data_IF_598239808114
#
_entry.id   IF_598239808114
#
_cell.length_a   1.000
_cell.length_b   1.000
_cell.length_c   1.000
_cell.angle_alpha   90.00
_cell.angle_beta   90.00
_cell.angle_gamma   90.00
#
_symmetry.space_group_name_H-M   'P 1'
#
loop_
_entity.id
_entity.type
_entity.pdbx_description
1 polymer ?
#
# COMPACT_ATOMS: atom_id res chain seq x y z
N UNK A 1 -25.55 37.48 -7.04
CA UNK A 1 -25.70 36.37 -8.24
C UNK A 1 -25.34 35.22 -8.19
N UNK A 2 -25.63 34.20 -7.54
CA UNK A 2 -24.64 32.87 -7.37
C UNK A 2 -24.68 32.12 -8.95
N UNK A 3 -23.39 31.97 -9.41
CA UNK A 3 -22.51 31.41 -10.72
C UNK A 3 -23.20 29.98 -10.28
N UNK A 4 -23.77 29.47 -11.13
CA UNK A 4 -23.90 27.99 -11.34
C UNK A 4 -23.02 27.11 -12.05
N UNK A 5 -22.01 26.34 -11.28
CA UNK A 5 -21.20 25.47 -11.37
C UNK A 5 -21.70 24.54 -12.32
N UNK A 6 -21.04 24.45 -14.02
CA UNK A 6 -21.24 23.73 -15.02
C UNK A 6 -20.93 22.51 -14.59
N UNK A 7 -22.24 21.45 -14.13
CA UNK A 7 -21.83 20.01 -14.21
C UNK A 7 -21.29 18.97 -15.39
N UNK A 8 -19.97 18.88 -15.16
CA UNK A 8 -19.16 18.57 -16.34
C UNK A 8 -19.87 16.95 -17.29
N UNK A 9 -20.60 17.89 -18.25
CA UNK A 9 -20.89 16.25 -19.09
C UNK A 9 -20.16 15.32 -18.96
N UNK A 10 -20.62 14.07 -18.07
CA UNK A 10 -19.63 13.16 -18.61
C UNK A 10 -19.61 12.01 -20.07
N UNK A 11 -18.27 12.35 -20.67
CA UNK A 11 -18.13 11.98 -21.91
C UNK A 11 -17.93 10.32 -21.57
N UNK A 12 -18.46 9.65 -22.64
CA UNK A 12 -18.47 8.18 -22.40
C UNK A 12 -17.93 8.00 -24.07
N UNK A 13 -16.90 6.46 -24.41
CA UNK A 13 -16.43 6.30 -25.97
C UNK A 13 -17.50 5.66 -26.11
N UNK A 14 -17.66 5.69 -27.64
CA UNK A 14 -18.10 4.80 -28.14
C UNK A 14 -17.25 4.69 -29.48
N UNK A 15 -17.76 3.09 -29.67
CA UNK A 15 -17.39 2.32 -30.89
C UNK A 15 -18.55 2.42 -32.24
N UNK A 16 -18.34 3.07 -33.52
CA UNK A 16 -19.01 3.01 -34.17
C UNK A 16 -18.93 2.18 -35.80
N UNK A 17 -19.49 2.08 -36.28
CA UNK A 17 -19.71 1.51 -37.79
C UNK A 17 -20.33 2.47 -38.76
N UNK A 18 -20.22 2.69 -39.62
CA UNK A 18 -20.97 3.83 -40.54
C UNK A 18 -20.46 3.12 -42.28
N UNK A 19 -21.23 3.52 -42.66
CA UNK A 19 -20.93 3.75 -44.44
C UNK A 19 -20.71 5.15 -44.88
N UNK A 20 -19.30 5.35 -45.40
CA UNK A 20 -18.82 6.83 -45.87
C UNK A 20 -19.78 6.98 -47.22
N UNK A 21 -20.03 7.34 -47.88
CA UNK A 21 -20.71 8.46 -49.06
C UNK A 21 -20.66 7.45 -50.45
N UNK A 22 -19.24 7.18 -50.28
CA UNK A 22 -18.86 5.95 -51.17
C UNK A 22 -19.61 4.13 -51.24
N UNK A 23 -19.95 4.31 -49.98
CA UNK A 23 -20.52 2.79 -49.36
C UNK A 23 -19.55 1.89 -48.87
N UNK A 24 -18.70 2.34 -48.78
CA UNK A 24 -17.26 1.61 -48.00
C UNK A 24 -17.65 1.86 -46.21
N UNK A 25 -17.41 0.52 -45.96
CA UNK A 25 -17.97 0.31 -44.31
C UNK A 25 -16.52 1.50 -43.29
N UNK A 26 -16.37 1.95 -42.65
CA UNK A 26 -15.80 3.08 -42.15
C UNK A 26 -16.30 2.93 -40.46
N UNK A 27 -15.10 2.18 -39.55
CA UNK A 27 -15.21 1.83 -38.22
C UNK A 27 -14.27 2.79 -37.40
N UNK A 28 -14.75 3.85 -35.90
CA UNK A 28 -13.99 4.42 -35.61
C UNK A 28 -14.39 4.27 -34.35
N UNK A 29 -14.08 5.41 -33.17
CA UNK A 29 -14.08 5.59 -32.16
C UNK A 29 -13.85 7.04 -31.61
N UNK A 30 -14.89 7.33 -30.91
CA UNK A 30 -15.38 8.99 -30.48
C UNK A 30 -15.65 8.83 -29.10
N UNK A 31 -15.31 10.18 -28.59
CA UNK A 31 -15.91 10.49 -27.15
C UNK A 31 -17.17 11.67 -27.20
N UNK A 32 -18.21 11.33 -26.28
CA UNK A 32 -19.15 11.80 -26.55
C UNK A 32 -19.97 11.77 -25.22
N UNK A 33 -20.61 13.14 -24.84
CA UNK A 33 -22.08 12.68 -23.53
C UNK A 33 -23.32 11.50 -23.99
N UNK A 34 -23.41 11.51 -25.21
CA UNK A 34 -24.58 10.42 -25.53
C UNK A 34 -24.39 10.18 -27.37
N UNK A 35 -25.06 8.79 -27.42
CA UNK A 35 -25.07 8.10 -28.61
C UNK A 35 -25.57 9.26 -29.59
N UNK A 36 -26.76 10.18 -29.64
CA UNK A 36 -27.31 11.46 -30.34
C UNK A 36 -26.22 12.67 -30.80
N UNK A 37 -25.27 12.70 -29.76
CA UNK A 37 -24.44 13.33 -30.25
C UNK A 37 -23.57 12.74 -31.52
N UNK A 38 -23.14 11.79 -31.31
CA UNK A 38 -22.12 10.97 -32.57
C UNK A 38 -22.72 10.40 -33.53
N UNK A 39 -24.25 10.26 -33.71
CA UNK A 39 -25.20 10.46 -34.82
C UNK A 39 -24.72 11.64 -35.29
N UNK A 40 -25.52 13.16 -34.97
CA UNK A 40 -24.91 14.10 -35.35
C UNK A 40 -23.65 14.49 -36.18
N UNK A 41 -22.86 14.17 -35.10
CA UNK A 41 -21.03 14.23 -35.74
C UNK A 41 -20.76 13.29 -36.98
N UNK A 42 -21.08 11.71 -37.34
CA UNK A 42 -20.82 11.07 -38.10
C UNK A 42 -21.51 11.65 -39.11
N UNK A 43 -23.18 12.03 -39.14
CA UNK A 43 -23.82 12.36 -40.67
C UNK A 43 -23.08 13.66 -40.97
N UNK A 44 -22.40 14.91 -39.88
CA UNK A 44 -21.91 16.24 -40.73
C UNK A 44 -20.22 15.95 -41.59
N UNK A 45 -20.14 14.56 -41.13
CA UNK A 45 -18.79 14.37 -41.78
C UNK A 45 -19.39 12.89 -42.37
N UNK A 46 -20.44 13.03 -43.46
CA UNK A 46 -20.58 12.21 -44.30
C UNK A 46 -20.24 10.75 -44.23
N UNK A 47 -21.08 10.52 -42.94
CA UNK A 47 -20.75 8.90 -43.06
C UNK A 47 -22.27 8.61 -42.35
N UNK A 48 -22.80 8.00 -42.98
CA UNK A 48 -24.35 7.13 -42.02
C UNK A 48 -24.14 6.16 -40.91
N UNK A 49 -24.03 6.30 -39.79
CA UNK A 49 -23.76 5.72 -38.46
C UNK A 49 -25.05 4.20 -38.85
N UNK A 50 -24.33 3.05 -38.85
CA UNK A 50 -24.88 1.57 -39.15
C UNK A 50 -25.22 0.80 -37.49
N UNK A 51 -23.98 1.00 -36.58
CA UNK A 51 -23.92 0.89 -35.26
C UNK A 51 -23.19 1.66 -34.83
N UNK A 52 -23.59 1.82 -33.41
CA UNK A 52 -23.36 2.38 -32.46
C UNK A 52 -23.36 1.91 -31.36
N UNK A 53 -21.75 1.57 -30.46
CA UNK A 53 -21.88 0.74 -29.26
C UNK A 53 -21.20 1.75 -28.19
N UNK A 54 -21.79 2.07 -27.00
CA UNK A 54 -21.00 2.42 -25.66
C UNK A 54 -20.23 1.37 -25.01
N UNK A 55 -19.16 1.51 -25.49
CA UNK A 55 -17.80 0.91 -24.99
C UNK A 55 -17.61 1.20 -23.52
N UNK A 56 -17.86 0.21 -22.55
CA UNK A 56 -17.64 0.19 -21.18
C UNK A 56 -16.06 0.58 -21.34
N UNK A 57 -15.89 1.76 -20.91
CA UNK A 57 -14.11 1.88 -20.61
C UNK A 57 -14.17 0.87 -19.54
N UNK A 58 -13.74 -0.06 -19.49
CA UNK A 58 -12.86 -0.70 -18.71
C UNK A 58 -12.58 0.01 -17.62
N UNK A 59 -12.91 -0.13 -16.30
CA UNK A 59 -12.17 0.91 -15.67
C UNK A 59 -10.91 0.96 -15.70
N UNK A 60 -9.81 2.01 -15.74
CA UNK A 60 -8.58 1.84 -15.71
C UNK A 60 -8.47 1.18 -14.21
N UNK A 61 -7.02 0.75 -14.71
CA UNK A 61 -6.45 -0.54 -12.83
C UNK A 61 -6.17 1.13 -12.39
N UNK A 62 -6.66 0.35 -10.95
CA UNK A 62 -6.28 1.57 -9.59
C UNK A 62 -4.64 2.13 -9.83
N UNK A 63 -4.48 3.42 -9.79
CA UNK A 63 -3.35 3.81 -9.62
C UNK A 63 -2.38 3.53 -8.43
N UNK A 64 -1.08 2.62 -8.67
CA UNK A 64 -0.36 1.91 -7.21
C UNK A 64 0.56 3.37 -6.71
N UNK A 65 1.26 3.19 -5.80
CA UNK A 65 1.91 4.55 -5.48
C UNK A 65 3.65 3.74 -6.47
N UNK A 66 4.16 2.72 -6.98
CA UNK A 66 4.94 2.12 -7.98
C UNK A 66 4.47 2.88 -9.42
N UNK A 67 3.14 3.32 -9.69
CA UNK A 67 3.07 4.02 -11.28
C UNK A 67 3.39 5.24 -10.97
N UNK A 68 3.51 5.94 -9.69
CA UNK A 68 3.97 7.32 -9.47
C UNK A 68 5.05 7.52 -9.02
N UNK A 69 5.61 6.69 -8.73
CA UNK A 69 7.58 6.64 -8.39
C UNK A 69 7.75 6.35 -9.78
N UNK A 70 7.75 5.51 -11.06
CA UNK A 70 7.58 5.21 -11.91
C UNK A 70 7.98 6.88 -13.12
N UNK A 71 6.60 7.39 -12.90
CA UNK A 71 6.00 8.28 -13.45
C UNK A 71 7.46 9.75 -13.05
N UNK A 72 7.33 9.86 -11.51
CA UNK A 72 8.54 10.58 -11.02
C UNK A 72 9.67 10.73 -11.80
N UNK A 73 10.45 9.28 -11.99
CA UNK A 73 11.93 9.03 -12.22
C UNK A 73 11.63 9.03 -13.33
N UNK A 74 10.75 8.88 -14.45
CA UNK A 74 10.76 9.18 -15.91
C UNK A 74 10.36 10.76 -16.00
N UNK A 75 9.92 11.44 -15.60
CA UNK A 75 9.56 12.87 -15.45
C UNK A 75 11.03 13.54 -14.99
N UNK A 76 11.55 12.98 -13.81
CA UNK A 76 13.19 13.38 -13.35
C UNK A 76 14.44 13.44 -14.49
N UNK A 77 14.35 11.91 -14.82
CA UNK A 77 15.40 12.17 -15.78
C UNK A 77 15.35 12.58 -17.20
N UNK A 78 13.92 13.02 -17.59
CA UNK A 78 13.46 13.76 -19.20
C UNK A 78 13.96 15.45 -18.54
N UNK A 79 13.61 15.17 -17.47
CA UNK A 79 14.06 17.08 -17.08
C UNK A 79 15.91 17.50 -17.16
N UNK A 80 15.95 16.35 -16.44
CA UNK A 80 17.71 16.38 -16.28
C UNK A 80 18.36 16.04 -17.94
N UNK A 81 17.46 15.22 -19.01
CA UNK A 81 17.80 15.48 -20.45
C UNK A 81 17.78 17.13 -20.96
N UNK A 82 17.23 18.11 -20.46
CA UNK A 82 17.23 19.04 -20.77
C UNK A 82 15.28 19.39 -21.14
N UNK A 83 14.81 18.21 -21.35
CA UNK A 83 13.26 18.28 -22.09
C UNK A 83 12.85 19.52 -20.94
N UNK A 84 11.48 20.51 -21.75
CA UNK A 84 10.98 21.06 -21.04
C UNK A 84 9.65 20.37 -20.29
N UNK A 85 9.32 20.80 -19.26
CA UNK A 85 8.42 20.04 -18.07
C UNK A 85 7.55 19.71 -18.90
N UNK A 86 6.55 20.35 -19.57
CA UNK A 86 5.25 20.38 -20.22
C UNK A 86 5.35 19.22 -21.43
N UNK A 87 6.06 18.87 -21.89
CA UNK A 87 6.69 18.20 -23.30
C UNK A 87 6.86 16.55 -22.27
N UNK A 88 7.49 16.46 -21.37
CA UNK A 88 7.78 15.27 -20.29
C UNK A 88 6.91 14.85 -19.83
N UNK A 89 5.65 15.83 -19.67
CA UNK A 89 4.25 15.50 -19.03
C UNK A 89 3.72 14.63 -20.58
N UNK A 90 3.27 15.08 -21.37
CA UNK A 90 3.25 14.83 -22.50
C UNK A 90 4.08 12.98 -22.80
N UNK A 91 5.11 13.37 -23.77
CA UNK A 91 5.48 11.73 -23.06
C UNK A 91 5.18 10.73 -22.25
N UNK A 92 5.35 11.19 -20.69
CA UNK A 92 5.39 10.37 -20.06
C UNK A 92 4.60 9.88 -19.76
N UNK A 93 2.56 10.61 -20.52
CA UNK A 93 1.15 10.25 -19.90
C UNK A 93 1.14 9.58 -21.70
N UNK A 94 1.88 9.70 -22.38
CA UNK A 94 1.66 8.57 -23.96
C UNK A 94 1.81 7.65 -23.59
N UNK A 95 3.09 7.30 -23.19
CA UNK A 95 3.97 5.85 -22.79
C UNK A 95 3.53 5.32 -22.03
N UNK A 96 2.18 5.89 -21.12
CA UNK A 96 1.56 4.81 -19.92
C UNK A 96 1.06 4.05 -20.05
N UNK A 97 1.28 2.81 -19.18
CA UNK A 97 -0.38 1.16 -19.74
C UNK A 97 -1.30 1.51 -19.04
N UNK A 98 -1.24 2.64 -17.91
CA UNK A 98 -2.43 2.65 -17.52
C UNK A 98 -3.57 4.12 -17.69
N UNK A 99 -4.48 3.51 -18.57
CA UNK A 99 -5.27 4.77 -18.67
C UNK A 99 -5.80 6.11 -17.52
N UNK A 100 -5.82 5.53 -16.45
CA UNK A 100 -6.08 6.30 -15.25
C UNK A 100 -5.12 7.27 -14.96
N UNK A 101 -3.21 6.85 -15.03
CA UNK A 101 -2.42 7.59 -14.96
C UNK A 101 -2.22 8.46 -16.11
N UNK A 102 -2.74 7.99 -17.18
CA UNK A 102 -2.26 8.87 -18.33
C UNK A 102 -3.76 10.04 -18.08
N UNK A 103 -4.71 9.41 -17.34
CA UNK A 103 -5.82 11.02 -17.16
C UNK A 103 -5.08 11.72 -16.22
N UNK A 104 -4.80 11.45 -15.00
CA UNK A 104 -3.90 12.12 -14.00
C UNK A 104 -2.74 12.97 -14.76
N UNK A 105 -2.21 12.35 -15.23
CA UNK A 105 -1.00 13.21 -15.83
C UNK A 105 -1.00 14.47 -17.09
N UNK A 106 -2.35 14.07 -17.61
CA UNK A 106 -2.76 15.07 -18.34
C UNK A 106 -3.66 16.09 -17.61
N UNK A 107 -4.67 15.87 -16.39
CA UNK A 107 -5.24 16.63 -15.82
C UNK A 107 -4.18 17.87 -14.97
N UNK A 108 -2.96 17.34 -14.61
CA UNK A 108 -2.48 17.97 -14.18
C UNK A 108 -1.38 18.60 -14.93
N UNK A 109 -1.03 18.49 -15.99
CA UNK A 109 -0.42 18.88 -17.07
C UNK A 109 -1.41 20.33 -17.58
N UNK A 110 -2.58 20.08 -17.72
CA UNK A 110 -3.72 21.44 -18.23
C UNK A 110 -3.61 21.95 -17.19
N UNK A 111 -3.26 21.75 -15.91
CA UNK A 111 -3.37 23.09 -14.38
C UNK A 111 -1.97 23.48 -14.95
N UNK A 112 -0.85 23.20 -14.98
CA UNK A 112 0.08 23.73 -15.36
C UNK A 112 0.29 24.52 -16.36
N UNK A 113 0.12 24.21 -17.84
CA UNK A 113 -0.24 24.85 -18.71
C UNK A 113 -1.15 26.15 -18.65
N UNK A 114 -2.32 26.75 -17.74
CA UNK A 114 -2.94 27.24 -17.31
C UNK A 114 -2.13 28.44 -16.58
N UNK A 115 -1.04 28.09 -16.15
CA UNK A 115 -0.22 28.89 -14.86
C UNK A 115 -0.55 28.61 -13.63
N UNK A 116 -1.31 27.42 -13.21
CA UNK A 116 -0.77 26.84 -11.57
C UNK A 116 0.35 26.25 -11.57
N UNK A 117 1.06 26.83 -10.34
CA UNK A 117 1.95 25.72 -9.92
C UNK A 117 2.20 24.71 -10.34
N UNK A 118 3.73 23.84 -10.10
CA UNK A 118 3.39 22.82 -10.19
C UNK A 118 2.74 21.48 -8.94
N UNK A 119 3.53 22.22 -7.76
CA UNK A 119 2.94 22.09 -6.62
C UNK A 119 1.56 22.18 -6.47
N UNK A 120 1.15 22.98 -6.61
CA UNK A 120 -0.35 23.29 -6.37
C UNK A 120 -1.22 22.51 -7.26
N UNK A 121 -1.27 21.82 -8.82
CA UNK A 121 -1.25 21.56 -9.50
C UNK A 121 -1.82 19.69 -8.65
N UNK A 122 -0.51 19.29 -8.33
CA UNK A 122 0.13 17.81 -7.55
C UNK A 122 -1.19 17.76 -6.15
N UNK A 123 -0.95 18.96 -5.12
CA UNK A 123 -2.03 19.23 -4.31
C UNK A 123 -3.40 18.81 -4.49
N UNK A 124 -3.99 19.13 -5.50
CA UNK A 124 -5.26 18.65 -5.90
C UNK A 124 -5.62 17.05 -5.65
N UNK A 125 -4.73 16.37 -5.77
CA UNK A 125 -4.41 14.67 -5.89
C UNK A 125 -4.04 14.33 -4.69
N UNK A 126 -4.53 14.21 -3.53
CA UNK A 126 -3.75 14.10 -2.50
C UNK A 126 -3.48 12.77 -2.31
N UNK A 127 -4.27 11.86 -2.88
CA UNK A 127 -4.22 10.50 -2.56
C UNK A 127 -3.09 9.95 -3.40
N UNK A 128 -2.45 10.47 -4.30
CA UNK A 128 -1.08 10.43 -4.73
C UNK A 128 -0.30 10.80 -4.58
N UNK A 129 -0.21 12.24 -4.45
CA UNK A 129 0.84 12.58 -4.33
C UNK A 129 0.60 13.57 -2.35
N UNK A 130 1.56 13.17 -1.46
CA UNK A 130 1.15 13.38 -0.39
C UNK A 130 1.80 14.98 -0.50
N UNK A 131 2.14 15.05 1.28
CA UNK A 131 2.96 16.57 1.96
C UNK A 131 4.19 16.49 1.54
N UNK A 132 4.77 15.75 1.53
CA UNK A 132 6.20 15.41 1.49
C UNK A 132 6.52 15.78 -0.38
N UNK A 133 5.60 15.14 -1.09
CA UNK A 133 5.85 15.29 -2.37
C UNK A 133 5.79 17.05 -2.88
N UNK A 134 4.49 17.04 -2.76
CA UNK A 134 4.13 18.51 -2.91
C UNK A 134 5.15 19.65 -2.54
N UNK A 135 5.68 19.51 -1.00
CA UNK A 135 6.59 20.54 -0.46
C UNK A 135 8.03 20.34 -0.85
N UNK A 136 8.11 19.41 -1.46
CA UNK A 136 9.74 18.77 -2.07
C UNK A 136 9.87 19.93 -3.66
N UNK A 137 8.18 19.74 -4.38
CA UNK A 137 8.11 19.94 -5.25
C UNK A 137 8.42 21.54 -5.64
N UNK A 138 7.45 22.21 -4.62
CA UNK A 138 7.46 23.69 -4.66
C UNK A 138 8.76 24.26 -3.95
N UNK A 139 9.46 23.52 -3.18
CA UNK A 139 11.13 24.68 -3.12
C UNK A 139 11.76 24.32 -4.00
N UNK A 140 11.38 23.13 -5.06
CA UNK A 140 12.30 22.89 -6.55
C UNK A 140 11.84 23.95 -7.46
N UNK A 141 10.69 24.47 -7.45
CA UNK A 141 9.90 25.28 -8.16
C UNK A 141 10.84 26.77 -7.75
N UNK A 142 10.66 27.42 -6.88
CA UNK A 142 11.17 28.17 -6.10
C UNK A 142 12.09 28.49 -6.05
N UNK A 143 13.20 27.46 -6.00
CA UNK A 143 14.86 27.31 -6.16
C UNK A 143 15.36 27.29 -7.73
N UNK A 144 14.15 26.92 -8.41
CA UNK A 144 14.85 27.07 -9.69
C UNK A 144 15.50 25.27 -10.06
N UNK A 145 15.38 24.81 -9.36
CA UNK A 145 16.31 22.99 -9.25
C UNK A 145 15.20 21.75 -9.11
N UNK A 146 14.32 21.95 -9.67
CA UNK A 146 13.59 21.02 -9.56
C UNK A 146 13.95 19.61 -10.37
N UNK A 147 14.52 19.63 -11.38
CA UNK A 147 15.07 18.52 -11.50
C UNK A 147 16.04 17.68 -11.05
N UNK A 148 16.93 17.86 -9.69
CA UNK A 148 17.18 17.64 -8.61
C UNK A 148 16.48 17.26 -7.68
N UNK A 149 15.52 17.73 -7.50
CA UNK A 149 14.46 17.22 -6.32
C UNK A 149 13.50 16.41 -6.79
N UNK A 150 13.05 16.61 -8.45
CA UNK A 150 12.42 15.64 -8.76
C UNK A 150 12.95 14.30 -8.65
N UNK A 151 14.33 13.98 -8.65
CA UNK A 151 15.79 13.40 -8.83
C UNK A 151 15.84 12.45 -7.30
N UNK A 152 15.55 13.28 -6.50
CA UNK A 152 15.89 12.98 -5.21
C UNK A 152 14.61 12.05 -4.75
N UNK A 153 13.35 12.46 -5.22
CA UNK A 153 11.81 12.35 -5.12
C UNK A 153 11.81 10.96 -5.38
N UNK A 154 11.87 10.64 -6.40
CA UNK A 154 11.85 9.93 -7.61
C UNK A 154 12.63 8.45 -6.65
N UNK A 155 13.93 8.84 -6.57
CA UNK A 155 14.83 8.17 -5.32
C UNK A 155 14.40 7.46 -4.42
N UNK A 156 13.60 8.30 -3.60
CA UNK A 156 12.94 8.35 -1.94
C UNK A 156 11.93 7.52 -2.35
N UNK A 157 11.16 7.35 -2.80
CA UNK A 157 9.58 6.89 -3.67
C UNK A 157 10.46 5.25 -4.08
N UNK A 158 11.10 4.69 -4.92
CA UNK A 158 11.96 3.80 -5.50
C UNK A 158 12.09 3.13 -3.88
N UNK A 159 13.29 3.34 -3.03
CA UNK A 159 13.65 2.95 -2.01
C UNK A 159 12.48 2.81 -1.10
N UNK A 160 11.78 2.99 -0.91
CA UNK A 160 10.26 2.93 -0.03
C UNK A 160 9.50 1.89 -0.65
N UNK A 161 9.08 1.78 -2.26
CA UNK A 161 8.55 0.92 -2.61
C UNK A 161 9.23 -0.30 -2.87
N UNK A 162 10.35 -0.49 -2.72
CA UNK A 162 11.37 -1.68 -2.87
C UNK A 162 11.52 -2.17 -1.37
N UNK A 163 11.41 -1.25 -0.27
CA UNK A 163 11.20 -2.52 0.94
C UNK A 163 9.74 -2.62 1.00
N UNK A 164 8.83 -2.18 0.77
CA UNK A 164 7.33 -2.34 0.76
C UNK A 164 7.41 -3.94 0.06
N UNK A 165 7.66 -3.71 -1.26
CA UNK A 165 7.78 -4.87 -1.98
C UNK A 165 8.70 -6.12 -1.57
N UNK A 166 9.92 -6.01 -0.62
CA UNK A 166 10.57 -6.89 -0.13
C UNK A 166 9.77 -7.92 0.88
N UNK A 167 9.25 -6.88 2.00
CA UNK A 167 8.20 -7.29 3.07
C UNK A 167 6.87 -8.09 2.67
N UNK A 168 6.72 -7.82 1.65
CA UNK A 168 5.65 -8.49 0.74
C UNK A 168 5.78 -9.70 0.14
N UNK A 169 6.97 -9.50 -0.50
CA UNK A 169 7.25 -11.10 -0.86
C UNK A 169 8.01 -12.14 0.25
N UNK A 170 8.63 -11.68 0.95
CA UNK A 170 9.19 -12.33 2.30
C UNK A 170 7.68 -12.91 2.95
N UNK A 171 6.74 -11.97 3.18
CA UNK A 171 5.28 -12.80 3.58
C UNK A 171 4.10 -13.58 2.55
N UNK A 172 5.10 -13.43 1.47
CA UNK A 172 4.31 -14.58 0.68
C UNK A 172 4.51 -15.74 0.90
N UNK A 173 5.49 -16.53 1.10
CA UNK A 173 5.76 -17.67 1.32
C UNK A 173 4.86 -18.13 2.74
N UNK A 174 4.81 -17.67 4.45
CA UNK A 174 3.87 -17.86 5.39
C UNK A 174 2.90 -18.31 5.32
N UNK A 175 2.39 -16.82 4.28
CA UNK A 175 0.85 -16.58 4.26
C UNK A 175 0.12 -17.96 3.62
N UNK A 176 1.20 -18.59 2.41
CA UNK A 176 0.18 -19.72 1.49
C UNK A 176 1.20 -20.46 2.41
N UNK A 177 1.32 -21.21 3.38
CA UNK A 177 1.62 -22.33 4.20
C UNK A 177 0.42 -22.01 5.16
N UNK A 178 0.15 -21.08 5.72
CA UNK A 178 -1.17 -21.26 6.30
C UNK A 178 -2.29 -21.20 6.03
N UNK A 179 -2.31 -20.53 4.18
CA UNK A 179 -3.73 -20.81 3.89
C UNK A 179 -4.06 -22.71 3.35
N UNK A 180 -2.28 -23.06 2.66
CA UNK A 180 -2.64 -24.66 2.51
C UNK A 180 -2.86 -25.81 4.29
N UNK A 181 -2.53 -25.32 5.09
CA UNK A 181 -2.70 -25.69 6.25
C UNK A 181 -4.03 -26.09 6.64
N UNK A 182 -4.68 -24.28 6.80
CA UNK A 182 -6.29 -24.03 6.63
C UNK A 182 -7.04 -25.29 6.08
N UNK A 183 -6.64 -24.75 4.66
CA UNK A 183 -7.42 -25.97 3.84
C UNK A 183 -7.46 -27.23 4.61
N UNK A 184 -6.26 -28.11 4.42
CA UNK A 184 -5.96 -29.24 5.28
C UNK A 184 -6.80 -29.71 6.21
N UNK A 185 -6.64 -28.67 7.58
CA UNK A 185 -7.60 -28.71 8.50
C UNK A 185 -9.11 -29.26 8.39
N UNK A 186 -9.50 -28.07 7.42
CA UNK A 186 -10.63 -28.01 6.74
C UNK A 186 -11.31 -29.49 6.33
N UNK A 187 -10.80 -29.99 5.76
CA UNK A 187 -10.81 -30.79 4.87
C UNK A 187 -11.06 -32.17 6.29
N UNK A 188 -9.78 -32.29 6.75
CA UNK A 188 -9.78 -33.08 7.91
C UNK A 188 -11.48 -32.89 9.12
N UNK A 189 -11.36 -31.64 9.25
CA UNK A 189 -12.60 -31.56 9.58
C UNK A 189 -14.05 -31.67 9.28
N UNK A 190 -14.30 -31.78 8.18
CA UNK A 190 -15.27 -32.04 7.18
C UNK A 190 -16.12 -33.22 7.24
N UNK A 191 -14.56 -33.86 6.97
CA UNK A 191 -14.41 -35.32 5.75
C UNK A 191 -13.94 -36.36 7.07
N UNK A 192 -13.17 -36.52 7.28
CA UNK A 192 -12.18 -37.01 8.19
C UNK A 192 -13.10 -37.64 9.92
N UNK A 193 -12.97 -36.60 10.49
CA UNK A 193 -13.48 -36.65 11.72
C UNK A 193 -14.82 -37.43 11.38
N UNK A 194 -15.85 -36.47 10.91
CA UNK A 194 -17.43 -37.41 10.48
C UNK A 194 -17.22 -38.89 10.60
N UNK A 195 -16.42 -39.09 9.87
CA UNK A 195 -16.61 -40.81 9.15
C UNK A 195 -15.75 -41.21 10.43
N UNK A 196 -14.77 -40.95 10.73
CA UNK A 196 -14.48 -41.51 12.15
C UNK A 196 -15.69 -41.87 13.77
N UNK A 197 -16.35 -40.74 13.67
CA UNK A 197 -17.45 -40.75 14.92
C UNK A 197 -18.45 -41.81 14.49
N UNK A 198 -18.61 -41.96 12.74
CA UNK A 198 -19.92 -42.96 12.71
C UNK A 198 -19.14 -44.44 13.17
N UNK A 199 -17.84 -44.69 12.55
CA UNK A 199 -16.92 -45.91 13.22
C UNK A 199 -17.36 -45.78 14.78
N UNK A 200 -16.59 -44.88 15.53
CA UNK A 200 -16.49 -45.07 16.96
C UNK A 200 -17.95 -45.27 17.95
N UNK A 201 -18.92 -44.81 17.10
CA UNK A 201 -20.10 -44.56 17.99
C UNK A 201 -21.03 -46.13 17.54
N UNK A 202 -20.50 -46.59 16.32
CA UNK A 202 -21.29 -48.14 16.09
C UNK A 202 -20.42 -49.29 17.27
N UNK A 203 -19.32 -49.20 17.45
CA UNK A 203 -18.37 -49.87 18.53
C UNK A 203 -19.26 -49.48 20.16
N UNK A 204 -19.76 -48.67 20.26
CA UNK A 204 -20.65 -48.54 21.54
C UNK A 204 -19.68 -47.95 23.04
N UNK A 205 -18.28 -47.77 22.42
CA UNK A 205 -17.66 -47.43 23.80
C UNK A 205 -17.81 -46.04 24.20
N UNK A 206 -17.24 -45.34 25.30
CA UNK A 206 -16.91 -44.45 25.68
C UNK A 206 -16.06 -43.63 25.29
N UNK A 207 -16.27 -42.46 24.52
CA UNK A 207 -15.18 -41.52 23.66
C UNK A 207 -14.17 -41.09 24.85
N UNK A 208 -13.01 -40.46 24.88
CA UNK A 208 -11.72 -39.77 25.86
C UNK A 208 -12.16 -38.14 25.83
N UNK A 209 -12.23 -37.61 26.28
CA UNK A 209 -12.41 -35.75 26.37
C UNK A 209 -11.95 -35.23 25.16
N UNK A 210 -11.09 -35.12 24.91
CA UNK A 210 -10.33 -34.97 23.97
C UNK A 210 -11.02 -35.20 22.49
N UNK A 211 -11.30 -36.39 22.44
CA UNK A 211 -12.12 -36.98 20.93
C UNK A 211 -13.22 -36.37 21.17
N UNK A 212 -13.80 -36.07 22.11
CA UNK A 212 -15.06 -34.96 22.03
C UNK A 212 -14.43 -33.85 21.80
N UNK A 213 -14.21 -33.45 22.03
CA UNK A 213 -13.59 -31.86 22.26
C UNK A 213 -13.69 -31.48 20.58
N UNK A 214 -12.81 -32.49 19.92
CA UNK A 214 -12.30 -32.63 18.42
C UNK A 214 -13.57 -32.30 17.58
N UNK A 215 -14.43 -33.73 17.96
CA UNK A 215 -15.27 -34.15 17.20
C UNK A 215 -16.60 -33.04 17.45
N UNK A 216 -16.64 -32.19 18.59
CA UNK A 216 -17.86 -30.79 18.40
C UNK A 216 -17.45 -30.07 17.77
N UNK A 217 -15.90 -29.73 17.78
CA UNK A 217 -15.34 -28.77 16.82
C UNK A 217 -15.56 -28.96 15.38
N UNK A 218 -15.56 -30.00 14.84
CA UNK A 218 -15.97 -30.62 13.68
C UNK A 218 -17.39 -30.67 13.48
N UNK A 219 -18.04 -30.69 14.53
CA UNK A 219 -19.86 -30.26 14.28
C UNK A 219 -20.13 -29.26 14.46
N UNK A 220 -19.67 -28.48 14.77
CA UNK A 220 -19.97 -26.85 14.76
C UNK A 220 -19.15 -26.34 13.49
N UNK A 221 -18.08 -27.08 12.50
CA UNK A 221 -17.41 -26.36 12.15
C UNK A 221 -18.54 -27.07 10.48
N UNK A 222 -18.43 -28.45 10.37
CA UNK A 222 -19.60 -28.58 9.53
C UNK A 222 -21.07 -28.13 9.31
N UNK A 223 -21.29 -28.08 10.56
CA UNK A 223 -22.92 -27.38 10.33
C UNK A 223 -23.00 -25.60 9.93
N UNK A 224 -22.06 -24.57 10.68
CA UNK A 224 -21.83 -23.32 10.00
C UNK A 224 -20.72 -23.02 9.39
N UNK A 225 -19.64 -23.81 8.62
CA UNK A 225 -18.73 -23.14 7.56
C UNK A 225 -18.85 -22.11 6.76
N UNK A 226 -20.22 -22.28 5.96
CA UNK A 226 -20.59 -21.20 5.53
C UNK A 226 -20.82 -19.72 6.28
N UNK A 227 -20.90 -19.89 7.32
CA UNK A 227 -20.69 -18.63 8.27
C UNK A 227 -19.79 -18.04 9.06
N UNK A 228 -18.48 -19.56 9.43
CA UNK A 228 -17.60 -18.79 9.26
C UNK A 228 -16.53 -18.45 8.32
N UNK A 229 -16.85 -19.24 7.07
CA UNK A 229 -16.40 -18.30 6.07
C UNK A 229 -16.76 -16.65 5.90
N UNK A 230 -18.09 -16.50 6.26
CA UNK A 230 -18.59 -15.55 6.39
C UNK A 230 -18.54 -14.42 6.89
N UNK A 231 -18.21 -14.53 8.34
CA UNK A 231 -17.82 -14.21 9.72
C UNK A 231 -16.20 -13.32 9.25
N UNK A 232 -15.43 -14.39 9.18
CA UNK A 232 -13.58 -14.27 8.57
C UNK A 232 -13.82 -13.34 6.99
N UNK A 233 -14.41 -13.96 6.15
CA UNK A 233 -14.66 -12.48 5.07
C UNK A 233 -14.86 -10.89 5.68
N UNK A 234 -16.21 -11.62 5.88
CA UNK A 234 -17.27 -10.39 5.95
C UNK A 234 -16.28 -9.24 7.34
N UNK A 235 -15.78 -10.09 8.95
CA UNK A 235 -15.02 -9.49 9.62
C UNK A 235 -13.81 -8.68 9.12
N UNK A 236 -13.18 -9.63 8.19
CA UNK A 236 -11.49 -9.23 7.44
C UNK A 236 -12.27 -7.82 6.79
N UNK A 237 -13.09 -7.81 6.10
CA UNK A 237 -13.33 -6.71 4.86
C UNK A 237 -13.58 -5.18 5.85
N UNK A 238 -14.56 -5.71 7.11
CA UNK A 238 -14.90 -4.66 7.75
C UNK A 238 -13.63 -4.01 8.84
N UNK A 239 -13.06 -5.32 9.13
CA UNK A 239 -11.61 -4.79 9.99
C UNK A 239 -10.77 -3.53 9.11
N UNK A 240 -10.75 -4.35 7.87
CA UNK A 240 -9.78 -3.53 6.99
C UNK A 240 -10.40 -2.23 6.31
N UNK A 241 -11.55 -2.42 6.53
CA UNK A 241 -12.33 -0.72 6.17
C UNK A 241 -12.36 0.27 7.62
N UNK A 242 -12.67 -0.57 8.31
CA UNK A 242 -12.24 0.20 9.97
C UNK A 242 -10.90 1.00 10.06
N UNK A 243 -9.97 -0.05 9.62
CA UNK A 243 -8.95 0.48 9.87
C UNK A 243 -8.17 1.26 9.16
N UNK A 244 -8.47 1.22 7.97
CA UNK A 244 -8.42 2.47 6.74
C UNK A 244 -9.04 3.98 6.82
N UNK A 245 -10.21 3.72 7.51
CA UNK A 245 -11.01 4.96 7.79
C UNK A 245 -10.72 5.65 9.60
N UNK A 246 -10.64 4.67 10.28
CA UNK A 246 -10.66 4.81 11.96
C UNK A 246 -9.61 5.44 12.09
N UNK A 247 -8.98 6.58 12.75
CA UNK A 247 -7.79 6.78 13.37
C UNK A 247 -7.40 6.17 14.84
N UNK A 248 -8.45 6.37 15.14
CA UNK A 248 -8.47 5.52 16.82
C UNK A 248 -8.48 3.52 16.32
N UNK A 249 -8.63 2.82 15.55
CA UNK A 249 -8.24 1.89 15.09
C UNK A 249 -6.45 2.00 14.66
N UNK A 250 -6.59 2.52 14.03
CA UNK A 250 -5.08 2.58 13.25
C UNK A 250 -4.07 2.96 14.35
N UNK A 251 -4.40 3.86 15.33
CA UNK A 251 -3.83 4.13 16.34
C UNK A 251 -3.33 3.34 17.44
N UNK A 252 -4.36 2.18 17.60
CA UNK A 252 -4.51 0.95 18.71
C UNK A 252 -3.44 0.11 17.79
N UNK A 253 -3.94 -0.38 16.40
CA UNK A 253 -2.97 -1.41 15.74
C UNK A 253 -1.32 -0.80 15.58
N UNK A 254 -1.18 0.25 15.27
CA UNK A 254 0.27 0.82 15.49
C UNK A 254 1.08 0.54 17.03
N UNK A 255 0.42 0.91 17.87
CA UNK A 255 0.59 0.34 18.97
C UNK A 255 1.32 -0.61 19.35
N UNK A 256 -0.23 -1.44 19.11
CA UNK A 256 0.01 -2.98 19.02
C UNK A 256 1.28 -3.72 18.06
N UNK A 257 1.08 -3.60 16.94
CA UNK A 257 2.08 -3.85 16.17
C UNK A 257 3.78 -3.73 16.16
N UNK A 258 3.71 -2.33 17.08
CA UNK A 258 5.33 -2.32 17.54
C UNK A 258 5.91 -3.23 18.89
N UNK A 259 4.48 -3.98 19.72
CA UNK A 259 4.61 -4.62 20.83
C UNK A 259 5.40 -6.32 20.26
N UNK A 260 4.68 -6.81 18.90
CA UNK A 260 4.64 -7.66 18.72
C UNK A 260 6.12 -8.33 18.53
N UNK A 261 6.97 -9.32 19.15
CA UNK A 261 8.14 -10.21 18.72
C UNK A 261 8.18 -10.22 17.05
N UNK A 262 9.53 -10.44 16.67
CA UNK A 262 9.77 -10.02 15.25
C UNK A 262 9.60 -8.82 14.43
N UNK A 263 8.16 -8.64 14.59
CA UNK A 263 7.64 -7.70 13.76
C UNK A 263 7.83 -6.30 14.40
N UNK A 264 7.65 -6.06 15.98
CA UNK A 264 7.79 -4.77 16.03
C UNK A 264 9.18 -4.23 15.70
N UNK A 265 9.94 -4.80 15.99
CA UNK A 265 11.38 -4.59 15.76
C UNK A 265 11.91 -4.08 14.45
N UNK A 266 11.38 -4.78 12.95
CA UNK A 266 11.22 -4.80 12.07
C UNK A 266 10.32 -3.25 11.67
N UNK A 267 9.05 -3.12 12.19
CA UNK A 267 8.52 -1.69 11.75
C UNK A 267 9.06 -0.75 12.41
N UNK A 268 9.82 -0.79 13.59
CA UNK A 268 10.58 0.18 14.32
C UNK A 268 11.52 0.35 13.35
N UNK A 269 12.58 -0.33 12.79
CA UNK A 269 13.40 0.38 11.90
C UNK A 269 13.27 0.63 10.98
N UNK A 270 12.01 -0.21 10.13
CA UNK A 270 10.86 0.58 9.11
C UNK A 270 10.77 1.95 9.14
N UNK A 271 10.01 2.67 10.44
CA UNK A 271 10.00 3.67 10.40
C UNK A 271 10.97 4.21 10.79
N UNK A 272 11.73 4.26 11.48
CA UNK A 272 13.14 4.93 11.57
C UNK A 272 14.19 5.39 10.35
N UNK A 273 14.13 4.75 10.15
CA UNK A 273 14.56 4.57 7.85
C UNK A 273 13.92 5.82 7.26
N UNK A 274 12.59 5.14 7.61
CA UNK A 274 11.86 5.98 6.57
C UNK A 274 11.33 7.68 7.15
N UNK A 275 11.92 7.97 8.28
CA UNK A 275 11.93 9.05 9.13
C UNK A 275 13.04 9.73 8.67
N UNK A 276 14.55 9.44 8.81
CA UNK A 276 15.68 9.60 8.92
C UNK A 276 15.65 10.11 7.51
N UNK A 277 15.48 9.19 6.43
CA UNK A 277 15.61 9.27 4.86
C UNK A 277 14.76 10.59 4.70
N UNK A 278 13.56 10.70 4.73
CA UNK A 278 12.77 11.87 4.72
C UNK A 278 13.23 13.53 4.88
N UNK A 279 13.67 13.04 6.13
CA UNK A 279 14.48 14.43 6.96
C UNK A 279 15.32 14.72 6.27
N UNK A 280 16.43 13.72 5.81
CA UNK A 280 17.50 13.95 5.08
C UNK A 280 17.19 14.64 3.87
N UNK A 281 16.41 14.16 2.91
CA UNK A 281 16.30 14.65 1.80
C UNK A 281 15.23 15.99 1.80
N UNK A 282 14.69 16.28 3.18
CA UNK A 282 14.18 17.71 2.76
C UNK A 282 14.92 18.45 3.25
N UNK A 283 15.64 18.30 4.22
CA UNK A 283 17.33 19.03 4.55
C UNK A 283 18.00 19.42 3.34
N UNK A 284 18.80 18.38 2.65
CA UNK A 284 18.95 18.44 1.42
C UNK A 284 18.65 19.41 0.10
N UNK A 285 17.00 19.07 0.28
CA UNK A 285 16.40 20.17 -0.33
C UNK A 285 16.49 21.67 -0.19
N UNK A 286 16.67 22.07 1.28
CA UNK A 286 17.29 23.11 1.62
C UNK A 286 15.42 23.87 2.44
N UNK A 287 14.68 22.67 2.62
CA UNK A 287 13.51 22.78 3.30
C UNK A 287 13.87 23.83 4.90
N UNK A 288 12.97 24.26 5.63
CA UNK A 288 13.23 24.87 6.28
C UNK A 288 12.86 23.68 7.64
N UNK A 289 13.93 23.12 8.95
CA UNK A 289 13.60 22.15 10.00
C UNK A 289 12.60 21.97 10.32
N UNK A 290 11.76 23.18 10.58
CA UNK A 290 10.36 23.50 11.08
C UNK A 290 9.14 22.50 10.11
N UNK A 291 9.24 23.19 8.64
CA UNK A 291 8.29 22.91 7.62
C UNK A 291 8.65 21.28 7.45
N UNK A 292 9.82 20.69 7.55
CA UNK A 292 10.47 19.38 6.91
C UNK A 292 9.30 18.16 8.05
N UNK A 293 9.40 18.66 9.26
CA UNK A 293 9.12 17.79 10.20
C UNK A 293 7.69 17.42 10.53
N UNK A 294 7.33 18.55 10.05
CA UNK A 294 5.56 17.98 9.20
C UNK A 294 5.45 17.18 8.45
N UNK A 295 6.01 17.16 7.24
CA UNK A 295 6.11 15.84 6.13
C UNK A 295 6.91 14.83 6.96
N UNK A 296 7.75 14.60 7.70
CA UNK A 296 8.23 13.80 8.03
C UNK A 296 7.52 13.13 9.03
N UNK A 297 6.62 13.60 9.85
CA UNK A 297 5.83 12.69 10.65
C UNK A 297 4.78 11.80 9.46
N UNK A 298 4.18 12.42 8.95
CA UNK A 298 3.33 11.61 8.42
C UNK A 298 3.92 10.37 7.60
N UNK A 299 5.38 10.69 6.66
CA UNK A 299 5.98 9.88 5.98
C UNK A 299 6.45 9.13 6.41
N UNK A 300 6.72 8.91 7.79
CA UNK A 300 7.50 7.50 9.15
C UNK A 300 6.52 6.53 8.90
N UNK A 301 4.69 6.68 8.27
CA UNK A 301 4.00 5.92 8.55
C UNK A 301 3.73 5.16 9.84
N UNK A 302 3.77 5.40 11.14
CA UNK A 302 3.89 4.65 12.16
C UNK A 302 2.81 6.26 13.03
N UNK A 303 2.05 5.83 13.46
CA UNK A 303 1.15 6.99 14.56
C UNK A 303 2.05 7.43 15.59
N UNK A 304 2.56 6.21 15.93
CA UNK A 304 3.42 6.96 17.58
C UNK A 304 4.75 8.13 16.84
N UNK A 305 5.41 7.47 15.87
CA UNK A 305 6.41 8.16 15.13
C UNK A 305 6.05 9.28 14.91
N UNK A 306 4.40 9.62 14.53
CA UNK A 306 4.12 11.20 13.63
C UNK A 306 3.55 11.99 15.19
N UNK A 307 3.40 11.13 16.06
CA UNK A 307 2.86 12.28 17.25
C UNK A 307 4.40 12.71 18.08
N UNK A 308 4.89 12.15 18.23
CA UNK A 308 6.54 12.30 18.59
C UNK A 308 7.25 13.00 18.01
N UNK A 309 6.98 13.22 16.67
CA UNK A 309 7.44 14.19 15.45
C UNK A 309 6.51 15.95 15.85
N UNK A 310 5.73 15.65 16.14
CA UNK A 310 4.50 16.78 16.02
C UNK A 310 5.41 17.85 16.99
N UNK A 311 5.73 16.79 18.55
CA UNK A 311 6.13 17.02 19.76
C UNK A 311 7.47 17.95 19.35
N UNK A 312 8.57 17.17 18.73
CA UNK A 312 9.79 17.66 17.70
C UNK A 312 9.96 18.47 17.68
N UNK A 313 8.89 18.56 16.41
CA UNK A 313 8.67 20.13 15.77
C UNK A 313 8.00 21.33 16.54
N UNK A 314 7.11 21.35 17.79
CA UNK A 314 6.36 22.01 19.07
C UNK A 314 8.01 22.55 19.27
N UNK A 315 8.89 21.58 20.02
CA UNK A 315 10.45 21.29 20.63
C UNK A 315 11.00 22.68 19.83
N UNK A 316 11.48 22.25 19.04
CA UNK A 316 12.17 23.04 17.93
C UNK A 316 12.04 24.38 17.51
N UNK A 317 10.64 24.21 17.11
CA UNK A 317 9.97 25.60 16.97
C UNK A 317 9.80 27.22 17.96
N UNK A 318 10.18 26.39 19.37
CA UNK A 318 10.77 27.25 20.43
C UNK A 318 12.00 27.08 20.61
N UNK A 319 12.91 26.70 19.83
CA UNK A 319 14.26 27.33 19.18
C UNK A 319 14.94 25.82 20.39
N UNK A 320 14.42 24.61 20.83
CA UNK A 320 15.38 23.68 21.21
C UNK A 320 16.03 23.07 19.79
N UNK A 321 16.93 22.70 20.11
CA UNK A 321 17.65 21.76 19.31
C UNK A 321 17.38 20.65 19.21
N UNK A 322 17.45 20.04 17.49
CA UNK A 322 17.04 18.97 16.68
C UNK A 322 17.51 17.71 17.90
N UNK A 323 18.47 17.41 18.18
CA UNK A 323 19.22 16.00 19.15
C UNK A 323 18.38 16.35 20.35
N UNK A 324 18.01 17.48 21.35
CA UNK A 324 17.11 17.67 22.09
C UNK A 324 16.00 16.89 22.02
N UNK A 325 15.45 17.69 21.08
CA UNK A 325 13.74 17.37 20.83
C UNK A 325 13.72 15.66 20.98
N UNK A 326 14.87 15.09 19.87
CA UNK A 326 14.53 13.60 19.74
C UNK A 326 14.59 13.18 20.92
N UNK A 327 15.56 13.21 21.64
CA UNK A 327 16.19 12.46 22.83
C UNK A 327 14.92 13.17 23.85
N UNK A 328 14.24 14.01 24.04
CA UNK A 328 13.03 14.18 24.28
C UNK A 328 11.84 13.45 24.34
N UNK A 329 11.09 13.30 22.97
CA UNK A 329 10.80 11.99 22.62
C UNK A 329 11.21 10.30 23.12
N UNK A 330 12.14 10.14 23.38
CA UNK A 330 12.48 8.77 23.75
C UNK A 330 11.83 7.77 22.86
N UNK A 331 11.93 8.00 21.67
CA UNK A 331 11.43 6.78 20.50
C UNK A 331 12.48 6.27 19.66
N UNK A 332 13.22 7.51 19.56
CA UNK A 332 14.17 7.15 18.45
C UNK A 332 15.41 6.04 19.04
N UNK A 333 16.62 5.70 18.46
CA UNK A 333 17.62 4.44 18.54
C UNK A 333 18.90 5.80 19.01
N UNK A 334 19.56 5.57 19.61
CA UNK A 334 20.56 6.44 20.20
C UNK A 334 21.34 6.41 19.15
N UNK A 335 21.70 5.71 18.37
CA UNK A 335 22.83 5.79 17.18
C UNK A 335 21.94 7.14 16.36
N UNK A 336 20.31 6.97 16.07
CA UNK A 336 19.82 8.34 15.36
C UNK A 336 20.15 9.43 15.77
N UNK A 337 20.02 9.78 17.28
CA UNK A 337 20.16 11.05 17.80
C UNK A 337 21.72 11.33 17.72
N UNK A 338 23.02 10.71 17.95
CA UNK A 338 24.35 10.46 17.78
C UNK A 338 24.78 11.10 16.32
N UNK A 339 23.90 10.73 15.47
CA UNK A 339 24.02 10.71 13.66
C UNK A 339 23.94 12.23 13.82
N UNK A 340 22.19 12.72 14.55
CA UNK A 340 21.80 14.11 14.28
C UNK A 340 22.37 14.68 14.83
N UNK A 341 23.09 14.83 16.35
CA UNK A 341 24.10 15.80 17.35
C UNK A 341 24.88 16.37 16.04
N UNK A 342 25.81 14.92 15.80
CA UNK A 342 27.16 15.36 14.50
C UNK A 342 26.79 15.99 13.44
N UNK A 343 25.58 15.96 13.49
CA UNK A 343 24.89 16.78 12.28
C UNK A 343 24.83 18.09 12.13
N UNK A 344 23.86 18.76 13.58
CA UNK A 344 23.83 19.47 13.52
C UNK A 344 24.73 20.50 14.06
N UNK A 345 26.20 19.54 15.04
CA UNK A 345 27.23 20.35 15.23
C UNK A 345 28.15 21.12 13.75
N UNK A 346 28.07 20.25 12.78
CA UNK A 346 29.08 20.34 11.85
C UNK A 346 28.11 20.79 10.45
N UNK A 347 26.64 21.30 10.62
CA UNK A 347 26.07 21.83 9.74
C UNK A 347 25.77 21.00 8.78
N UNK A 348 26.08 19.69 8.77
CA UNK A 348 25.40 18.34 7.64
C UNK A 348 24.71 17.43 8.15
N UNK A 349 23.66 17.89 8.25
CA UNK A 349 22.58 17.08 9.03
C UNK A 349 21.90 16.56 8.12
N UNK A 350 21.72 16.77 6.80
CA UNK A 350 21.31 15.76 5.71
C UNK A 350 22.01 14.61 5.52
N UNK A 351 23.67 15.04 5.57
CA UNK A 351 24.78 13.55 5.56
C UNK A 351 24.45 12.33 6.44
N UNK A 352 24.29 12.99 7.36
CA UNK A 352 24.45 12.38 8.97
C UNK A 352 23.10 11.73 8.96
N UNK A 353 21.82 12.30 8.66
CA UNK A 353 20.90 11.68 8.55
C UNK A 353 20.46 10.86 7.36
N UNK A 354 21.51 11.08 6.30
CA UNK A 354 21.15 10.25 5.44
C UNK A 354 22.09 8.49 5.44
N UNK A 355 23.19 8.77 5.69
CA UNK A 355 23.53 7.44 6.54
C UNK A 355 23.24 7.13 7.59
N UNK A 356 22.32 7.32 8.16
CA UNK A 356 21.70 6.72 9.51
C UNK A 356 20.24 6.29 8.86
N UNK A 357 20.02 6.48 7.73
CA UNK A 357 18.53 6.04 6.36
C UNK A 357 19.14 4.94 6.11
N UNK A 358 20.43 5.14 5.56
CA UNK A 358 21.19 3.69 4.59
C UNK A 358 21.46 2.64 5.55
N UNK A 359 21.80 2.78 6.65
CA UNK A 359 22.36 1.95 8.07
C UNK A 359 20.78 1.09 8.11
N UNK A 360 19.69 1.81 8.38
CA UNK A 360 18.17 1.36 8.80
C UNK A 360 17.60 0.97 7.99
N UNK A 361 17.78 1.11 6.62
CA UNK A 361 17.11 0.86 5.44
C UNK A 361 18.26 -0.62 5.35
N UNK A 362 19.35 -0.94 5.36
CA UNK A 362 20.29 -2.12 4.97
C UNK A 362 19.66 -3.40 6.64
N UNK A 363 19.42 -2.77 7.56
CA UNK A 363 19.14 -3.42 8.28
C UNK A 363 17.64 -4.14 8.05
N UNK A 364 17.16 -3.52 7.75
CA UNK A 364 15.76 -3.53 7.29
C UNK A 364 15.76 -4.78 6.41
N UNK A 365 16.65 -4.37 5.18
CA UNK A 365 16.64 -5.39 4.60
C UNK A 365 17.14 -7.19 4.55
N UNK A 366 17.91 -6.81 5.65
CA UNK A 366 18.61 -8.50 6.39
C UNK A 366 17.31 -8.81 7.24
N UNK A 367 16.68 -8.16 8.13
CA UNK A 367 16.07 -8.97 8.92
C UNK A 367 14.51 -9.16 7.89
N UNK A 368 14.24 -8.35 6.74
CA UNK A 368 13.10 -9.35 5.76
C UNK A 368 13.75 -10.45 5.03
N UNK A 369 15.12 -10.55 4.72
CA UNK A 369 15.53 -11.45 4.24
C UNK A 369 15.92 -12.71 4.97
N UNK A 370 15.78 -12.50 6.78
CA UNK A 370 15.69 -13.68 7.45
C UNK A 370 14.39 -13.90 8.01
N UNK A 371 13.08 -13.24 7.82
CA UNK A 371 11.78 -13.02 7.85
C UNK A 371 11.35 -14.69 7.84
N UNK A 372 11.57 -15.12 6.79
CA UNK A 372 11.10 -16.25 6.24
C UNK A 372 11.76 -17.82 7.10
N UNK A 373 12.91 -17.81 6.93
CA UNK A 373 14.21 -18.44 8.21
C UNK A 373 13.44 -18.48 9.58
N UNK A 374 12.98 -17.09 9.59
CA UNK A 374 12.69 -17.05 11.58
C UNK A 374 11.37 -17.76 11.83
N UNK A 375 10.03 -17.29 10.32
CA UNK A 375 8.95 -18.08 10.63
C UNK A 375 8.81 -19.63 10.61
N UNK A 376 9.76 -19.85 10.06
CA UNK A 376 9.53 -21.70 9.29
C UNK A 376 9.42 -22.48 10.96
N UNK A 377 10.55 -22.23 12.07
CA UNK A 377 10.22 -23.12 13.32
C UNK A 377 8.81 -23.10 13.66
N UNK A 378 8.63 -21.36 13.76
CA UNK A 378 6.99 -21.41 14.31
C UNK A 378 5.77 -22.13 13.51
N UNK A 379 6.08 -21.59 12.67
CA UNK A 379 5.04 -22.75 11.52
C UNK A 379 5.44 -23.50 11.73
N UNK A 380 6.27 -24.67 11.56
CA UNK A 380 6.21 -25.78 12.13
C UNK A 380 5.70 -26.48 13.62
N UNK A 381 5.93 -26.04 14.98
CA UNK A 381 5.56 -25.68 15.96
C UNK A 381 4.49 -25.62 15.91
N UNK A 382 3.23 -24.28 15.21
CA UNK A 382 1.83 -24.34 15.29
C UNK A 382 1.25 -25.54 14.51
N UNK A 383 1.73 -25.48 13.52
CA UNK A 383 1.20 -27.37 12.79
C UNK A 383 1.26 -28.18 13.25
N UNK A 384 2.27 -28.63 13.53
CA UNK A 384 2.83 -29.77 14.80
C UNK A 384 1.96 -30.05 15.73
N UNK A 385 2.01 -28.98 16.53
CA UNK A 385 0.92 -29.18 18.07
C UNK A 385 -0.91 -28.92 16.95
N UNK A 386 -1.59 -28.64 16.43
CA UNK A 386 -2.30 -28.34 15.76
C UNK A 386 -2.83 -29.51 15.19
N UNK A 387 -2.21 -30.47 14.15
CA UNK A 387 -1.95 -31.20 13.45
C UNK A 387 -2.20 -32.72 14.47
N UNK A 388 -1.06 -32.50 15.16
CA UNK A 388 -0.75 -33.61 16.02
C UNK A 388 -1.66 -33.75 17.45
N UNK A 389 -2.40 -32.63 17.40
CA UNK A 389 -3.48 -32.75 18.61
C UNK A 389 -4.40 -33.56 17.66
N UNK A 390 -5.11 -33.18 16.73
CA UNK A 390 -6.17 -33.76 16.17
C UNK A 390 -5.87 -35.39 15.81
N UNK A 391 -4.38 -35.12 15.44
CA UNK A 391 -4.13 -37.04 15.16
C UNK A 391 -4.56 -37.99 16.49
N UNK A 392 -3.54 -37.36 17.50
CA UNK A 392 -3.75 -37.91 19.13
C UNK A 392 -5.40 -38.35 19.46
N UNK A 393 -6.30 -37.19 19.26
CA UNK A 393 -7.37 -37.29 19.66
C UNK A 393 -8.08 -38.22 18.95
N UNK A 394 -7.49 -38.65 17.79
CA UNK A 394 -8.54 -40.00 16.99
C UNK A 394 -8.11 -40.86 17.00
N UNK A 395 -6.87 -41.38 17.47
CA UNK A 395 -6.18 -42.46 17.97
C UNK A 395 -6.39 -42.64 19.36
N UNK A 396 -6.48 -41.91 20.39
CA UNK A 396 -7.20 -42.34 21.61
C UNK A 396 -8.27 -43.17 21.93
N UNK A 397 -9.27 -43.24 20.94
CA UNK A 397 -10.56 -44.56 21.40
C UNK A 397 -9.78 -45.97 20.99
N UNK A 398 -8.95 -46.06 19.73
CA UNK A 398 -8.52 -47.10 19.12
C UNK A 398 -8.09 -47.72 20.43
N UNK A 399 -7.02 -47.19 21.17
CA UNK A 399 -5.73 -47.71 22.33
C UNK A 399 -6.74 -47.50 23.23
N UNK A 400 -8.06 -47.14 23.23
CA UNK A 400 -8.69 -47.85 24.55
C UNK A 400 -9.47 -48.93 23.92
N UNK A 401 -10.06 -48.90 22.92
CA UNK A 401 -11.02 -50.21 22.41
C UNK A 401 -9.77 -51.80 22.59
N UNK A 402 -8.41 -51.36 22.27
CA UNK A 402 -7.69 -52.66 22.72
C UNK A 402 -7.54 -52.99 23.81
N UNK A 403 -7.74 -51.96 24.96
CA UNK A 403 -7.51 -52.26 26.25
C UNK A 403 -8.46 -53.41 27.37
N UNK A 404 -10.13 -53.10 26.24
CA UNK A 404 -10.68 -54.09 26.43
C UNK A 404 -11.57 -55.56 26.10
N UNK A 405 -10.67 -55.32 24.98
CA UNK A 405 -10.52 -56.99 24.41
C UNK A 405 -9.34 -57.43 24.94
#
# INVERSE_FOLDING_TARGET
MATAASKGIKEFLFEWEGKDRNGKIVRGETRAGGENQIQAMLRRQGVTPSKIKKRRTRGGKKIKPKDIALFTRQLATMMKAGVPLLQSFDIVGRGNTNPNVTKLLNDIRLDVETGTSLSTAFRKFPLYFDSLYCNLVEAGEAAGILEALLDRLATYMEKTEAIKSKIKSALMYPISVMIVAFVVVAVIMIFVIPAFKEVFTSFGADLPAPTLIVMGISEYFVQYWWLIFGVIGGGGYFFMQAWQRNERVQQFMDRTMLKLPIFGVLIEKSCVARWTRTLSTMFAAGVPLVEALDSVGGASGNYLYQQATDKIQQEVSTGTSLTSAMANANIFPSMVIQMCAIGEESGSIDHMLGKAADFYESEVDEMVAGLSSLMEPVIIVFLGTLIGGIVVSMYLPIFKLGQVV
#
